data_IF_137758988904
#
_entry.id   IF_137758988904
#
_cell.length_a   1.000
_cell.length_b   1.000
_cell.length_c   1.000
_cell.angle_alpha   90.00
_cell.angle_beta   90.00
_cell.angle_gamma   90.00
#
_symmetry.space_group_name_H-M   'P 1'
#
loop_
_entity.id
_entity.type
_entity.pdbx_description
1 polymer ?
#
# COMPACT_ATOMS: atom_id res chain seq x y z
N UNK A 1 9.40 -14.90 11.54
CA UNK A 1 9.78 -13.86 10.76
C UNK A 1 8.47 -13.22 10.49
N UNK A 2 8.01 -11.62 10.81
CA UNK A 2 6.79 -11.26 9.81
C UNK A 2 6.82 -10.60 8.89
N UNK A 3 5.76 -11.11 8.27
CA UNK A 3 5.69 -10.50 6.44
C UNK A 3 5.18 -9.13 6.30
N UNK A 4 5.24 -8.58 5.43
CA UNK A 4 5.07 -7.61 4.90
C UNK A 4 4.50 -7.80 3.24
N UNK A 5 3.16 -7.39 3.09
CA UNK A 5 2.42 -7.75 2.17
C UNK A 5 2.47 -6.31 1.45
N UNK A 6 2.77 -6.38 0.19
CA UNK A 6 3.08 -4.97 -0.89
C UNK A 6 2.02 -5.61 -1.67
N UNK A 7 0.94 -4.47 -1.59
CA UNK A 7 -0.54 -4.81 -2.87
C UNK A 7 -0.37 -3.46 -3.74
N UNK A 8 -0.01 -3.40 -5.43
CA UNK A 8 0.46 -2.30 -6.08
C UNK A 8 -0.51 -2.53 -7.13
N UNK A 9 -0.45 -1.74 -8.07
CA UNK A 9 -1.09 -1.35 -9.32
C UNK A 9 0.17 -0.39 -9.73
N UNK A 10 0.57 -0.60 -10.83
CA UNK A 10 2.39 -0.37 -11.34
C UNK A 10 2.30 0.12 -12.42
N UNK A 11 1.43 1.10 -13.10
CA UNK A 11 0.97 1.06 -14.46
C UNK A 11 2.53 2.12 -15.65
N UNK A 12 3.14 2.40 -14.56
CA UNK A 12 3.86 4.17 -15.01
C UNK A 12 5.58 3.95 -14.56
N UNK A 13 6.02 4.43 -15.50
CA UNK A 13 7.36 4.81 -14.86
C UNK A 13 7.82 5.11 -13.29
N UNK A 14 6.85 5.97 -13.08
CA UNK A 14 7.24 6.90 -11.96
C UNK A 14 6.65 5.95 -10.58
N UNK A 15 5.51 5.25 -10.99
CA UNK A 15 4.88 4.31 -9.86
C UNK A 15 6.23 3.15 -9.88
N UNK A 16 7.14 2.78 -10.87
CA UNK A 16 8.19 1.72 -10.99
C UNK A 16 9.21 2.31 -10.34
N UNK A 17 9.43 3.57 -9.88
CA UNK A 17 10.72 4.39 -9.39
C UNK A 17 10.07 4.03 -7.63
N UNK A 18 8.58 4.38 -7.62
CA UNK A 18 8.40 4.26 -6.16
C UNK A 18 8.25 2.86 -5.55
N UNK A 19 7.81 1.82 -6.08
CA UNK A 19 7.74 0.80 -6.00
C UNK A 19 9.27 0.15 -5.56
N UNK A 20 10.17 0.90 -6.08
CA UNK A 20 12.13 0.12 -5.66
C UNK A 20 11.78 0.85 -4.67
N UNK A 21 11.35 2.24 -4.56
CA UNK A 21 11.85 2.89 -3.17
C UNK A 21 11.38 1.95 -1.71
N UNK A 22 9.98 1.97 -2.16
CA UNK A 22 9.28 0.59 -1.09
C UNK A 22 10.16 -0.43 -0.75
N UNK A 23 10.58 -1.26 -1.59
CA UNK A 23 12.11 -2.03 -1.31
C UNK A 23 13.15 -1.54 -0.58
N UNK A 24 14.01 -0.47 -1.31
CA UNK A 24 14.66 -0.14 -0.51
C UNK A 24 14.44 0.49 1.06
N UNK A 25 13.51 0.51 1.26
CA UNK A 25 13.04 1.02 2.73
C UNK A 25 12.74 0.14 3.46
N UNK A 26 11.94 -1.18 2.77
CA UNK A 26 11.75 -2.35 3.42
C UNK A 26 13.22 -3.18 4.14
N UNK A 27 14.17 -2.95 3.12
CA UNK A 27 15.34 -3.07 3.11
C UNK A 27 16.35 -2.61 4.66
N UNK A 28 16.03 -1.87 4.70
CA UNK A 28 16.51 -1.11 6.24
C UNK A 28 15.98 -1.60 7.48
N UNK A 29 14.98 -2.74 7.62
CA UNK A 29 14.23 -3.21 9.14
C UNK A 29 14.33 -4.91 8.72
N UNK A 30 15.46 -5.13 9.38
CA UNK A 30 15.85 -6.35 9.60
C UNK A 30 14.65 -7.74 10.07
N UNK A 31 15.26 -8.86 9.31
CA UNK A 31 13.68 -9.42 9.72
C UNK A 31 12.31 -9.36 10.10
N UNK A 32 12.54 -8.79 8.10
CA UNK A 32 10.87 -8.51 7.67
C UNK A 32 10.82 -9.53 6.52
N UNK A 33 9.93 -10.25 6.17
CA UNK A 33 9.81 -11.42 4.95
C UNK A 33 8.82 -10.23 3.73
N UNK A 34 9.37 -9.99 3.04
CA UNK A 34 8.70 -8.79 1.93
C UNK A 34 7.59 -9.52 0.87
N UNK A 35 7.03 -9.28 0.86
CA UNK A 35 6.02 -10.71 -0.11
C UNK A 35 5.44 -9.05 -1.55
N UNK A 36 5.84 -9.20 -2.44
CA UNK A 36 5.27 -7.76 -3.30
C UNK A 36 4.51 -8.74 -4.54
N UNK A 37 3.04 -7.96 -4.34
CA UNK A 37 2.12 -8.71 -5.00
C UNK A 37 1.52 -7.80 -5.80
N UNK A 38 1.23 -7.51 -7.77
CA UNK A 38 0.47 -6.60 -8.12
C UNK A 38 -1.10 -7.12 -7.88
N UNK A 39 -1.98 -6.14 -7.57
CA UNK A 39 -3.27 -5.68 -6.69
C UNK A 39 -4.45 -7.10 -7.72
N UNK A 40 -3.98 -7.04 -9.06
CA UNK A 40 -5.18 -8.34 -9.54
C UNK A 40 -4.74 -9.69 -9.18
N UNK A 41 -3.15 -10.27 -8.71
CA UNK A 41 -3.10 -11.27 -8.46
C UNK A 41 -2.90 -11.53 -7.06
N UNK A 42 -3.16 -10.62 -6.06
CA UNK A 42 -3.28 -10.45 -4.66
C UNK A 42 -4.68 -11.18 -4.54
N UNK A 43 -4.41 -11.99 -3.27
CA UNK A 43 -5.87 -12.61 -2.85
C UNK A 43 -6.37 -12.61 -1.47
N UNK A 44 -7.07 -13.32 -1.03
CA UNK A 44 -7.33 -13.48 0.51
C UNK A 44 -6.27 -14.57 1.06
N UNK A 45 -5.75 -15.16 0.70
CA UNK A 45 -4.66 -15.83 1.41
C UNK A 45 -3.72 -15.35 1.72
N UNK A 46 -3.16 -14.48 0.49
CA UNK A 46 -1.80 -13.43 0.69
C UNK A 46 -2.22 -12.46 2.11
N UNK A 47 -3.54 -11.85 2.11
CA UNK A 47 -3.54 -11.22 3.03
C UNK A 47 -3.74 -11.60 4.57
N UNK A 48 -4.21 -12.82 4.51
CA UNK A 48 -4.42 -13.39 6.04
C UNK A 48 -3.01 -14.05 6.18
N UNK A 49 -1.85 -14.15 5.39
CA UNK A 49 -0.32 -15.10 5.91
C UNK A 49 0.35 -13.54 6.38
N UNK A 50 -0.33 -12.31 6.16
CA UNK A 50 0.61 -10.89 6.54
C UNK A 50 0.07 -10.56 7.61
N UNK A 51 1.73 -10.06 8.68
CA UNK A 51 1.24 -8.91 9.25
C UNK A 51 1.45 -7.82 9.46
N UNK A 52 1.36 -7.06 8.17
CA UNK A 52 1.00 -6.15 8.12
C UNK A 52 0.99 -5.50 6.65
N UNK A 53 0.06 -4.71 5.63
CA UNK A 53 0.01 -4.30 4.65
C UNK A 53 0.69 -3.28 4.16
N UNK A 54 1.01 -2.79 2.84
CA UNK A 54 1.27 -1.44 2.09
C UNK A 54 0.43 -1.52 0.98
N UNK A 55 -0.25 -0.42 0.90
CA UNK A 55 -0.61 -0.28 -0.71
C UNK A 55 -0.71 0.74 -1.94
N UNK A 56 -0.26 0.43 -2.72
CA UNK A 56 0.00 1.66 -3.64
C UNK A 56 -0.88 1.54 -4.83
N UNK A 57 -1.22 2.54 -5.47
CA UNK A 57 -2.03 2.84 -6.46
C UNK A 57 -1.65 4.27 -6.99
N UNK A 58 -2.00 4.64 -8.64
CA UNK A 58 -2.19 5.55 -9.03
C UNK A 58 -3.56 6.22 -8.50
N UNK A 59 -4.16 7.62 -8.51
CA UNK A 59 -5.22 8.50 -8.30
C UNK A 59 -5.32 8.14 -9.97
N UNK A 60 -7.10 7.30 -10.17
CA UNK A 60 -7.68 7.34 -11.94
C UNK A 60 -8.61 7.60 -11.56
N UNK A 61 -8.61 9.10 -12.44
CA UNK A 61 -10.51 10.01 -12.87
C UNK A 61 -10.72 9.80 -10.60
N UNK A 62 -9.88 10.49 -10.01
CA UNK A 62 -10.33 11.05 -8.38
C UNK A 62 -10.51 9.80 -7.91
N UNK A 63 -10.19 8.53 -8.13
CA UNK A 63 -10.67 7.40 -6.98
C UNK A 63 -9.53 6.69 -7.18
N UNK A 64 -8.76 5.47 -6.43
CA UNK A 64 -7.93 4.39 -6.47
C UNK A 64 -8.02 3.57 -8.06
N UNK A 65 -7.00 3.35 -8.52
CA UNK A 65 -7.16 2.33 -9.83
C UNK A 65 -8.06 1.18 -9.50
N UNK A 66 -8.67 0.66 -10.52
CA UNK A 66 -9.64 -0.43 -10.25
C UNK A 66 -8.86 -1.65 -10.05
N UNK A 67 -7.37 -1.69 -10.53
CA UNK A 67 -6.78 -2.91 -10.02
C UNK A 67 -6.99 -3.40 -8.14
N UNK A 68 -6.70 -2.25 -7.69
CA UNK A 68 -6.65 -1.76 -6.22
C UNK A 68 -7.85 -2.14 -5.32
N UNK A 69 -9.23 -1.70 -6.38
CA UNK A 69 -10.71 -1.64 -6.14
C UNK A 69 -11.07 -3.18 -5.54
N UNK A 70 -10.38 -3.99 -7.09
CA UNK A 70 -10.95 -4.99 -7.50
C UNK A 70 -10.10 -5.99 -6.14
N UNK A 71 -9.03 -5.61 -5.83
CA UNK A 71 -8.43 -6.30 -4.40
C UNK A 71 -9.31 -6.48 -3.38
N UNK A 72 -9.60 -4.84 -3.26
CA UNK A 72 -10.28 -4.88 -1.78
C UNK A 72 -11.83 -5.98 -1.95
N UNK A 73 -12.60 -5.91 -3.26
CA UNK A 73 -13.85 -6.78 -3.51
C UNK A 73 -13.46 -8.38 -3.56
N UNK A 74 -12.08 -8.54 -3.20
CA UNK A 74 -12.22 -9.74 -3.44
C UNK A 74 -11.74 -10.29 -2.04
N UNK A 75 -11.19 -9.33 -1.31
CA UNK A 75 -10.59 -9.79 0.20
C UNK A 75 -11.47 -9.51 1.04
N UNK A 76 -12.42 -8.38 0.92
CA UNK A 76 -13.23 -7.69 1.98
C UNK A 76 -14.24 -8.53 2.84
N UNK A 77 -15.15 -9.47 2.33
CA UNK A 77 -15.62 -10.54 3.32
C UNK A 77 -14.99 -11.64 3.65
N UNK A 78 -14.03 -12.47 2.87
CA UNK A 78 -13.06 -13.35 3.47
C UNK A 78 -11.84 -13.01 4.59
N UNK A 79 -11.64 -11.83 4.76
CA UNK A 79 -10.50 -10.89 5.73
C UNK A 79 -11.66 -10.22 6.47
N UNK A 80 -12.64 -9.70 6.74
CA UNK A 80 -13.63 -8.85 7.50
C UNK A 80 -13.05 -9.01 8.90
N UNK A 81 -12.86 -9.87 9.73
CA UNK A 81 -12.87 -10.02 11.28
C UNK A 81 -11.45 -10.78 11.40
N UNK A 82 -10.93 -10.98 10.50
CA UNK A 82 -9.55 -11.90 10.24
C UNK A 82 -8.14 -10.81 10.59
N UNK A 83 -8.81 -9.75 9.47
CA UNK A 83 -7.49 -8.61 9.80
C UNK A 83 -8.28 -7.90 10.35
N UNK A 84 -8.78 -7.37 11.39
CA UNK A 84 -8.73 -5.93 12.34
C UNK A 84 -7.39 -5.96 13.02
N UNK A 85 -7.53 -4.77 13.00
CA UNK A 85 -6.33 -3.79 13.74
C UNK A 85 -4.98 -4.72 12.71
N UNK A 86 -4.95 -5.16 11.62
CA UNK A 86 -3.60 -5.10 10.89
C UNK A 86 -3.14 -3.96 10.47
N UNK A 87 -1.95 -3.47 10.70
CA UNK A 87 -0.70 -2.59 10.38
C UNK A 87 -1.01 -2.01 9.02
N UNK A 88 -1.30 -0.97 8.59
CA UNK A 88 -1.40 -0.69 7.45
C UNK A 88 -0.50 0.71 6.60
N UNK A 89 -0.08 0.94 5.72
CA UNK A 89 0.20 2.07 5.18
C UNK A 89 -0.46 2.33 3.56
N UNK A 90 -0.37 3.51 3.07
CA UNK A 90 -0.56 3.42 1.43
C UNK A 90 0.02 4.93 0.85
N UNK A 91 0.25 4.62 -0.40
CA UNK A 91 0.98 5.71 -0.82
C UNK A 91 0.19 5.85 -2.61
N UNK A 92 -0.36 6.87 -2.66
CA UNK A 92 -0.55 7.24 -4.39
C UNK A 92 -0.07 8.30 -5.26
N UNK A 93 -0.29 8.01 -6.73
CA UNK A 93 0.75 9.13 -7.24
C UNK A 93 -0.26 9.26 -8.56
N UNK A 94 -0.37 10.70 -8.12
CA UNK A 94 -1.18 11.30 -9.49
C UNK A 94 -0.81 12.24 -10.21
N UNK A 95 -0.82 12.90 -11.13
CA UNK A 95 -0.93 14.27 -12.26
C UNK A 95 -1.32 15.48 -11.99
N UNK A 96 -2.64 15.00 -10.50
CA UNK A 96 -3.49 16.48 -9.98
C UNK A 96 -3.49 16.36 -8.96
N UNK A 97 -4.35 15.56 -8.26
CA UNK A 97 -5.36 15.13 -7.34
C UNK A 97 -5.62 13.73 -6.70
N UNK A 98 -4.83 13.23 -5.53
CA UNK A 98 -4.93 11.94 -5.13
C UNK A 98 -5.97 12.05 -3.97
N UNK A 99 -6.62 13.36 -3.67
CA UNK A 99 -7.63 13.05 -2.40
C UNK A 99 -8.54 11.98 -2.00
N UNK A 100 -9.23 12.01 -3.70
CA UNK A 100 -10.29 11.20 -3.85
C UNK A 100 -9.41 9.78 -3.26
N UNK A 101 -8.73 9.21 -4.30
CA UNK A 101 -8.11 7.99 -3.77
C UNK A 101 -7.99 7.51 -2.38
N UNK A 102 -7.44 8.90 -1.67
CA UNK A 102 -6.88 8.29 -0.61
C UNK A 102 -8.33 8.14 0.31
N UNK A 103 -9.60 9.12 0.16
CA UNK A 103 -10.57 8.85 0.61
C UNK A 103 -11.20 8.03 0.25
N UNK A 104 -11.37 7.04 -0.77
CA UNK A 104 -12.01 6.13 -0.94
C UNK A 104 -11.12 5.07 -0.13
N UNK A 105 -9.73 4.36 -0.05
CA UNK A 105 -8.58 3.37 0.32
C UNK A 105 -9.40 3.81 2.40
N UNK A 106 -9.01 4.66 2.72
CA UNK A 106 -9.33 5.05 3.96
C UNK A 106 -10.99 4.70 4.29
N UNK A 107 -12.09 4.82 3.63
CA UNK A 107 -13.30 4.13 4.03
C UNK A 107 -13.30 2.27 3.93
N UNK A 108 -12.39 1.93 2.96
CA UNK A 108 -12.79 0.85 3.02
C UNK A 108 -11.76 0.29 4.37
N UNK A 109 -10.52 0.63 4.29
CA UNK A 109 -9.74 0.06 5.65
C UNK A 109 -10.24 0.24 6.90
N UNK A 110 -11.00 1.66 7.02
CA UNK A 110 -11.50 1.63 8.30
C UNK A 110 -12.81 0.52 8.26
N UNK A 111 -13.62 -0.08 7.21
CA UNK A 111 -14.71 -1.04 7.96
C UNK A 111 -13.89 -2.17 7.35
N UNK A 112 -12.56 -2.49 7.27
CA UNK A 112 -11.85 -3.38 7.59
C UNK A 112 -11.46 -3.71 9.04
N UNK A 113 -11.31 -2.39 9.81
CA UNK A 113 -10.90 -2.06 11.09
C UNK A 113 -9.55 -2.22 10.97
N UNK A 114 -8.84 -1.75 9.46
CA UNK A 114 -7.29 -1.77 9.52
C UNK A 114 -6.66 -0.57 10.56
N UNK A 115 -5.63 -0.89 10.87
CA UNK A 115 -4.51 0.10 11.88
C UNK A 115 -3.92 1.09 11.30
N UNK A 116 -3.92 1.93 10.72
CA UNK A 116 -2.98 3.20 9.94
C UNK A 116 -1.73 3.35 11.32
N UNK A 117 -0.97 3.14 10.36
CA UNK A 117 0.38 3.18 11.04
C UNK A 117 1.85 4.27 10.69
N UNK A 118 1.42 5.02 9.74
CA UNK A 118 1.90 5.82 8.94
C UNK A 118 1.31 6.89 8.15
N UNK A 119 1.61 7.74 8.44
CA UNK A 119 0.92 8.97 7.25
C UNK A 119 0.80 8.38 5.92
N UNK A 120 -0.39 8.70 5.35
CA UNK A 120 -0.04 8.48 3.67
C UNK A 120 0.53 9.44 2.80
N UNK A 121 1.61 8.68 2.15
CA UNK A 121 2.60 9.61 1.18
C UNK A 121 1.71 10.09 -0.98
N UNK A 122 1.39 11.17 -0.34
CA UNK A 122 0.44 11.43 -1.56
C UNK A 122 1.97 12.28 -2.65
N UNK A 123 1.86 11.66 -3.91
CA UNK A 123 3.07 12.30 -4.94
C UNK A 123 2.44 12.41 -5.96
N UNK A 124 2.90 13.74 -6.88
CA UNK A 124 2.21 14.35 -7.83
C UNK A 124 3.26 14.68 -8.85
N UNK A 125 3.34 14.37 -9.92
CA UNK A 125 3.69 14.54 -11.47
C UNK A 125 5.15 13.16 -11.17
N UNK A 126 6.40 13.45 -11.86
CA UNK A 126 7.73 12.59 -11.67
C UNK A 126 8.09 12.91 -10.41
N UNK A 127 8.61 11.34 -9.68
CA UNK A 127 8.86 11.64 -8.00
C UNK A 127 10.49 12.11 -8.21
N UNK A 128 10.40 13.22 -7.25
CA UNK A 128 11.81 13.57 -6.95
C UNK A 128 12.31 13.02 -5.73
N UNK A 129 13.90 13.59 -5.42
CA UNK A 129 14.29 12.86 -4.34
C UNK A 129 13.91 12.90 -3.19
N UNK A 130 13.28 13.66 -2.70
CA UNK A 130 12.42 13.99 -1.45
C UNK A 130 11.20 12.98 -1.16
N UNK A 131 10.57 13.11 -2.72
CA UNK A 131 9.14 12.11 -2.83
C UNK A 131 10.10 10.75 -2.53
N UNK A 132 11.08 10.19 -2.87
CA UNK A 132 11.52 8.75 -3.06
C UNK A 132 12.16 8.63 -1.64
N UNK A 133 12.69 9.41 -1.12
CA UNK A 133 13.10 9.17 0.48
C UNK A 133 11.60 9.15 1.21
N UNK A 134 10.32 10.02 1.31
CA UNK A 134 8.92 9.66 2.05
C UNK A 134 8.65 8.29 1.75
N UNK A 135 8.80 8.04 0.75
CA UNK A 135 8.25 6.48 0.20
C UNK A 135 9.35 5.47 1.09
N UNK A 136 10.40 5.34 0.95
CA UNK A 136 11.06 4.75 1.83
C UNK A 136 10.93 4.78 3.01
N UNK A 137 10.76 6.12 3.66
CA UNK A 137 10.36 6.29 5.49
C UNK A 137 8.93 5.06 5.22
N UNK A 138 8.12 5.70 4.34
CA UNK A 138 7.02 5.04 4.73
C UNK A 138 6.99 3.83 4.70
N UNK A 139 7.30 2.75 3.74
CA UNK A 139 7.71 1.22 3.81
C UNK A 139 8.71 1.17 5.44
N UNK A 140 9.61 1.71 5.32
CA UNK A 140 10.22 1.31 6.44
C UNK A 140 9.80 1.80 8.15
N UNK A 141 8.40 2.72 8.20
CA UNK A 141 7.70 2.80 8.99
C UNK A 141 6.85 1.62 9.21
N UNK A 142 6.34 1.62 8.02
CA UNK A 142 5.32 0.06 8.65
C UNK A 142 5.78 -0.76 8.85
N UNK A 143 7.38 -1.58 8.38
CA UNK A 143 7.81 -2.63 8.56
C UNK A 143 8.00 -2.87 9.99
N UNK A 144 8.61 -1.82 11.01
CA UNK A 144 8.98 -1.85 12.23
C UNK A 144 7.74 -1.98 12.66
N UNK A 145 6.81 -1.76 12.50
CA UNK A 145 5.47 -1.85 13.55
C UNK A 145 4.89 -3.57 13.40
N UNK A 146 5.56 -4.56 12.89
CA UNK A 146 5.09 -5.54 12.32
C UNK A 146 5.13 -6.75 13.58
#
# INVERSE_FOLDING_TARGET
>A
MPRLLVVHHTPSPSLQAVLEAVREGVALVEEVELDVRPALSAGAADLLAADGVLLGTPANIGYMSGALKHFFDTVYYPCLDATAGLPYGVYVHGNDDTAGALTAIRRITGALRWKQVAAPVSLIGAPGKDDLEAVRELAATVAVQL
#
